data_IF_659946085720
#
_entry.id   IF_659946085720
#
_cell.length_a   1.000
_cell.length_b   1.000
_cell.length_c   1.000
_cell.angle_alpha   90.00
_cell.angle_beta   90.00
_cell.angle_gamma   90.00
#
_symmetry.space_group_name_H-M   'P 1'
#
loop_
_entity.id
_entity.type
_entity.pdbx_description
1 polymer ?
#
# COMPACT_ATOMS: atom_id res chain seq x y z
N UNK A 1 -27.47 -7.47 17.03
CA UNK A 1 -25.93 -8.02 17.58
C UNK A 1 -25.93 -8.55 15.67
N UNK A 2 -25.46 -7.73 14.93
CA UNK A 2 -24.82 -7.94 13.43
C UNK A 2 -24.08 -8.89 13.33
N UNK A 3 -24.43 -9.83 12.19
CA UNK A 3 -24.26 -11.06 11.75
C UNK A 3 -22.65 -10.62 10.88
N UNK A 4 -21.14 -11.49 11.39
CA UNK A 4 -20.73 -12.11 9.98
C UNK A 4 -20.32 -10.69 8.78
N UNK A 5 -19.54 -9.89 9.18
CA UNK A 5 -18.69 -8.77 8.33
C UNK A 5 -17.54 -9.43 8.15
N UNK A 6 -17.49 -10.49 6.80
CA UNK A 6 -16.57 -10.56 5.81
C UNK A 6 -15.06 -11.03 6.19
N UNK A 7 -14.78 -12.22 6.85
CA UNK A 7 -14.13 -13.08 7.12
C UNK A 7 -13.85 -14.10 6.16
N UNK A 8 -13.72 -13.66 4.90
CA UNK A 8 -13.47 -15.36 4.06
C UNK A 8 -13.15 -14.35 2.25
N UNK A 9 -11.81 -14.34 2.37
CA UNK A 9 -11.46 -13.95 1.27
C UNK A 9 -9.93 -14.77 1.42
N UNK A 10 -9.38 -15.89 1.06
CA UNK A 10 -8.40 -16.79 0.10
C UNK A 10 -7.42 -17.50 1.26
N UNK A 11 -7.97 -18.55 1.16
CA UNK A 11 -6.62 -19.92 1.63
C UNK A 11 -5.61 -19.67 0.41
N UNK A 12 -4.68 -19.29 0.77
CA UNK A 12 -3.81 -19.28 -0.29
C UNK A 12 -2.95 -21.07 -0.15
N UNK A 13 -2.18 -21.66 -1.39
CA UNK A 13 -2.33 -22.88 -1.62
C UNK A 13 -1.44 -23.78 -0.89
N UNK A 14 -0.92 -24.67 -1.36
CA UNK A 14 -0.53 -25.59 -0.16
C UNK A 14 0.44 -25.59 0.62
N UNK A 15 0.02 -25.73 1.77
CA UNK A 15 0.86 -25.45 3.06
C UNK A 15 2.08 -26.04 2.80
N UNK A 16 2.88 -24.98 2.75
CA UNK A 16 4.62 -24.73 2.91
C UNK A 16 4.67 -25.11 4.68
N UNK A 17 4.44 -26.20 5.21
CA UNK A 17 4.83 -26.21 6.92
C UNK A 17 6.13 -25.71 7.50
N UNK A 18 6.86 -24.88 6.43
CA UNK A 18 8.03 -24.45 7.08
C UNK A 18 7.57 -22.65 6.95
N UNK A 19 6.21 -22.25 6.49
CA UNK A 19 5.95 -20.65 6.44
C UNK A 19 5.35 -20.31 7.39
N UNK A 20 6.06 -19.46 8.31
CA UNK A 20 4.71 -19.12 9.32
C UNK A 20 4.71 -17.32 9.57
N UNK A 21 3.60 -16.55 9.00
CA UNK A 21 3.34 -15.66 9.34
C UNK A 21 4.05 -14.80 10.83
N UNK A 22 5.14 -13.92 10.77
CA UNK A 22 5.29 -13.18 11.95
C UNK A 22 4.14 -11.85 12.19
N UNK A 23 3.49 -11.76 13.57
CA UNK A 23 2.76 -10.11 13.05
C UNK A 23 3.56 -9.67 13.91
N UNK A 24 3.60 -8.12 13.35
CA UNK A 24 4.55 -7.24 13.25
C UNK A 24 3.42 -5.93 14.56
N UNK A 25 4.24 -5.65 15.71
CA UNK A 25 3.72 -4.90 16.92
C UNK A 25 2.70 -3.66 16.07
N UNK A 26 3.06 -2.90 15.24
CA UNK A 26 2.63 -1.55 14.52
C UNK A 26 1.83 -2.11 12.89
N UNK A 27 0.71 -2.22 13.27
CA UNK A 27 -0.06 -2.40 11.97
C UNK A 27 -0.38 -1.19 11.11
N UNK A 28 -0.71 -1.91 9.80
CA UNK A 28 -0.72 -1.05 8.82
C UNK A 28 -2.17 0.05 9.03
N UNK A 29 -3.26 -0.18 9.68
CA UNK A 29 -4.01 0.56 10.40
C UNK A 29 -3.83 1.79 11.15
N UNK A 30 -2.34 1.35 11.94
CA UNK A 30 -1.32 2.36 13.07
C UNK A 30 -1.07 3.57 12.11
N UNK A 31 -0.29 3.20 10.86
CA UNK A 31 0.48 3.93 10.13
C UNK A 31 0.09 4.47 9.66
N UNK A 32 -1.41 4.12 8.92
CA UNK A 32 -2.60 4.62 8.37
C UNK A 32 -3.21 5.99 9.05
N UNK A 33 -3.64 5.87 10.39
CA UNK A 33 -3.88 6.52 11.20
C UNK A 33 -3.09 7.90 11.77
N UNK A 34 -1.53 7.45 12.13
CA UNK A 34 -0.62 8.27 12.09
C UNK A 34 -0.24 9.41 11.17
N UNK A 35 -0.41 8.92 9.46
CA UNK A 35 -0.78 9.94 8.71
C UNK A 35 -1.50 10.27 8.16
N UNK A 36 -2.76 9.96 8.54
CA UNK A 36 -3.96 10.68 7.97
C UNK A 36 -4.24 10.67 7.05
N UNK A 37 -3.74 9.12 6.33
CA UNK A 37 -4.23 8.61 4.64
C UNK A 37 -3.68 7.54 4.47
N UNK A 38 -4.19 6.60 3.82
CA UNK A 38 -4.25 5.23 3.49
C UNK A 38 -2.33 4.98 2.77
N UNK A 39 -1.87 4.09 2.97
CA UNK A 39 -0.64 3.60 1.93
C UNK A 39 -0.78 3.45 0.68
N UNK A 40 -0.37 3.58 -0.43
CA UNK A 40 -0.53 2.78 -2.07
C UNK A 40 0.70 2.93 -2.25
N UNK A 41 0.43 2.09 -3.79
CA UNK A 41 1.81 1.81 -4.47
C UNK A 41 1.52 2.14 -5.52
N UNK A 42 2.14 3.01 -6.79
CA UNK A 42 1.94 3.97 -7.58
C UNK A 42 2.93 3.32 -8.63
N UNK A 43 2.65 2.42 -9.24
CA UNK A 43 3.98 1.97 -10.34
C UNK A 43 3.71 1.83 -11.85
N UNK A 44 4.26 2.82 -11.82
CA UNK A 44 4.34 3.37 -13.56
C UNK A 44 4.82 2.65 -14.49
N UNK A 45 4.41 2.22 -15.49
CA UNK A 45 5.62 0.80 -16.84
C UNK A 45 5.37 2.31 -18.15
N UNK A 46 5.95 1.58 -19.22
CA UNK A 46 6.16 2.02 -19.95
C UNK A 46 7.16 2.07 -21.12
N UNK A 47 7.44 2.33 -22.16
CA UNK A 47 8.86 2.64 -23.00
C UNK A 47 9.42 3.40 -22.24
N UNK A 48 10.95 3.42 -22.67
CA UNK A 48 12.12 4.68 -22.85
C UNK A 48 11.23 6.18 -23.29
N UNK A 49 11.24 7.36 -22.44
CA UNK A 49 10.75 8.51 -22.91
C UNK A 49 9.23 8.63 -22.79
N UNK A 50 8.51 7.73 -22.73
CA UNK A 50 6.85 7.45 -22.61
C UNK A 50 6.59 9.07 -21.40
N UNK A 51 7.53 9.71 -20.76
CA UNK A 51 6.78 10.29 -19.74
C UNK A 51 6.79 9.83 -17.77
N UNK A 52 7.05 8.86 -17.98
CA UNK A 52 6.68 7.81 -16.73
C UNK A 52 7.57 8.64 -15.54
N UNK A 53 8.91 9.33 -15.44
CA UNK A 53 9.52 10.11 -14.28
C UNK A 53 9.03 11.11 -14.20
N UNK A 54 8.64 11.86 -15.20
CA UNK A 54 8.16 13.59 -15.55
C UNK A 54 6.33 13.55 -14.63
N UNK A 55 5.76 12.30 -14.66
CA UNK A 55 4.67 11.96 -14.00
C UNK A 55 4.78 12.00 -12.91
N UNK A 56 5.60 10.56 -12.42
CA UNK A 56 6.01 10.45 -10.79
C UNK A 56 6.44 11.94 -10.62
N UNK A 57 7.41 12.60 -10.39
CA UNK A 57 7.96 13.87 -10.04
C UNK A 57 6.55 14.85 -9.65
N UNK A 58 6.12 15.27 -10.49
CA UNK A 58 4.70 15.73 -11.15
C UNK A 58 3.85 15.76 -9.97
N UNK A 59 3.63 14.34 -9.82
CA UNK A 59 3.17 13.46 -8.32
C UNK A 59 3.57 13.85 -6.87
N UNK A 60 4.40 13.69 -7.45
CA UNK A 60 5.33 13.66 -5.73
C UNK A 60 5.40 15.40 -5.29
N UNK A 61 5.73 15.97 -6.50
CA UNK A 61 5.45 17.65 -5.49
C UNK A 61 4.10 17.71 -5.16
N UNK A 62 2.83 17.67 -6.46
CA UNK A 62 1.64 18.05 -5.32
C UNK A 62 0.98 17.37 -4.67
N UNK A 63 1.40 16.12 -4.29
CA UNK A 63 1.08 14.90 -2.85
C UNK A 63 1.99 15.63 -1.63
N UNK A 64 3.40 16.50 -1.50
CA UNK A 64 4.54 16.84 -0.72
C UNK A 64 3.74 18.14 -0.52
N UNK A 65 2.79 18.61 -1.21
CA UNK A 65 2.17 20.26 -1.46
C UNK A 65 0.88 20.10 -0.52
N UNK A 66 0.82 18.87 -0.31
CA UNK A 66 -0.69 18.41 0.85
C UNK A 66 -0.10 18.14 1.61
N UNK A 67 1.06 17.89 1.94
CA UNK A 67 1.39 17.17 3.32
C UNK A 67 1.08 15.88 3.46
N UNK A 68 1.10 15.10 2.17
CA UNK A 68 1.17 13.42 2.08
C UNK A 68 2.66 12.86 1.98
N UNK A 69 2.64 11.62 2.95
CA UNK A 69 4.35 11.27 2.81
C UNK A 69 3.62 10.64 1.38
N UNK A 70 5.15 11.23 0.94
CA UNK A 70 5.34 9.73 -0.54
C UNK A 70 7.10 9.77 -0.26
N UNK A 71 7.46 8.99 -1.33
CA UNK A 71 8.85 8.41 -1.48
C UNK A 71 8.62 8.08 -3.01
N UNK A 72 9.56 8.91 -4.01
CA UNK A 72 10.27 8.17 -5.31
C UNK A 72 11.37 7.22 -5.75
#
# INVERSE_FOLDING_TARGET
MADKVAAELRATGPDDENVVWHPHAVTRADREARNGHRGAVLWFTGLSGSGKSTVAGALEQALHGLGVSTYL
#
